data_IF_995491939644
#
_entry.id   IF_995491939644
#
_cell.length_a   1.000
_cell.length_b   1.000
_cell.length_c   1.000
_cell.angle_alpha   90.00
_cell.angle_beta   90.00
_cell.angle_gamma   90.00
#
_symmetry.space_group_name_H-M   'P 1'
#
loop_
_entity.id
_entity.type
_entity.pdbx_description
1 polymer ?
#
# COMPACT_ATOMS: atom_id res chain seq x y z
N UNK A 1 60.19 -6.30 19.38
CA UNK A 1 59.16 -5.94 18.89
C UNK A 1 58.61 -4.40 18.31
N UNK A 2 58.22 -4.19 17.32
CA UNK A 2 58.39 -2.90 16.80
C UNK A 2 58.29 -2.72 14.94
N UNK A 3 57.29 -3.26 14.10
CA UNK A 3 57.47 -2.91 12.90
C UNK A 3 56.03 -2.25 12.64
N UNK A 4 56.71 -0.54 11.84
CA UNK A 4 55.94 0.52 11.75
C UNK A 4 55.25 0.18 10.25
N UNK A 5 53.56 0.01 11.08
CA UNK A 5 53.08 -0.39 9.89
C UNK A 5 53.22 1.04 8.79
N UNK A 6 53.95 0.82 7.45
CA UNK A 6 53.63 1.76 6.37
C UNK A 6 52.83 2.09 5.29
N UNK A 7 52.22 3.02 5.61
CA UNK A 7 51.84 3.97 4.46
C UNK A 7 51.29 2.98 3.46
N UNK A 8 49.98 1.91 3.25
CA UNK A 8 49.89 1.67 2.07
C UNK A 8 49.18 2.19 1.14
N UNK A 9 48.66 3.18 1.20
CA UNK A 9 47.32 3.74 0.67
C UNK A 9 47.92 5.31 -0.55
N UNK A 10 48.95 5.35 -0.28
CA UNK A 10 49.63 6.53 -1.26
C UNK A 10 49.84 6.43 -2.85
N UNK A 11 49.21 5.23 -4.12
CA UNK A 11 50.06 4.95 -4.48
C UNK A 11 48.56 4.49 -6.02
N UNK A 12 47.18 5.09 -5.78
CA UNK A 12 46.59 4.46 -6.32
C UNK A 12 46.44 6.09 -7.25
N UNK A 13 47.14 6.31 -7.96
CA UNK A 13 46.91 7.07 -9.45
C UNK A 13 46.28 6.38 -10.27
N UNK A 14 45.98 6.79 -10.71
CA UNK A 14 44.70 6.53 -12.34
C UNK A 14 45.29 5.63 -13.10
N UNK A 15 45.35 4.66 -13.92
CA UNK A 15 45.96 3.44 -14.70
C UNK A 15 46.04 4.98 -15.81
N UNK A 16 47.22 6.05 -16.09
CA UNK A 16 47.46 6.79 -17.19
C UNK A 16 47.27 5.56 -18.57
N UNK A 17 46.03 5.53 -19.67
CA UNK A 17 45.77 5.49 -20.57
C UNK A 17 46.95 5.84 -21.41
N UNK A 18 48.87 5.53 -21.13
CA UNK A 18 49.36 5.97 -22.17
C UNK A 18 49.20 4.72 -23.96
N UNK A 19 49.04 4.85 -23.96
CA UNK A 19 48.47 4.99 -25.66
C UNK A 19 47.38 6.04 -26.58
N UNK A 20 47.62 7.23 -26.62
CA UNK A 20 47.10 7.89 -27.85
C UNK A 20 46.24 7.71 -28.65
N UNK A 21 46.51 6.44 -29.54
CA UNK A 21 45.92 5.71 -30.54
C UNK A 21 45.13 4.69 -29.97
N UNK A 22 44.90 4.33 -29.03
CA UNK A 22 44.06 3.26 -28.01
C UNK A 22 42.07 3.57 -28.54
N UNK A 23 42.21 4.48 -28.78
CA UNK A 23 40.68 5.15 -29.90
C UNK A 23 40.29 4.16 -31.07
N UNK A 24 41.91 5.10 -31.96
CA UNK A 24 41.52 4.28 -33.76
C UNK A 24 41.68 2.64 -33.24
N UNK A 25 42.52 2.24 -32.48
CA UNK A 25 42.56 0.63 -32.62
C UNK A 25 41.09 0.35 -32.11
N UNK A 26 40.44 1.12 -31.01
CA UNK A 26 39.14 0.33 -30.12
C UNK A 26 38.19 0.78 -31.76
N UNK A 27 37.98 1.84 -32.60
CA UNK A 27 37.08 2.18 -33.58
C UNK A 27 37.14 1.09 -34.59
N UNK A 28 38.72 0.26 -35.26
CA UNK A 28 38.97 -0.09 -35.82
C UNK A 28 38.20 -1.79 -35.36
N UNK A 29 38.40 -2.31 -34.74
CA UNK A 29 37.75 -3.73 -34.35
C UNK A 29 36.43 -3.49 -34.23
N UNK A 30 35.88 -2.85 -32.96
CA UNK A 30 34.46 -2.35 -32.46
C UNK A 30 33.25 -1.37 -32.92
N UNK A 31 33.84 -0.79 -33.90
CA UNK A 31 33.35 0.42 -34.67
C UNK A 31 33.69 1.65 -33.33
N UNK A 32 32.64 2.71 -33.94
CA UNK A 32 32.74 4.23 -32.98
C UNK A 32 32.64 3.69 -31.93
N UNK A 33 33.36 4.05 -30.64
CA UNK A 33 33.44 3.88 -29.10
C UNK A 33 32.08 4.19 -28.90
N UNK A 34 31.43 4.07 -28.11
CA UNK A 34 30.09 5.34 -27.67
C UNK A 34 31.04 6.46 -26.80
N UNK A 35 30.65 7.77 -27.25
CA UNK A 35 31.16 8.46 -26.40
C UNK A 35 30.69 8.85 -25.72
N UNK A 36 31.62 8.66 -24.37
CA UNK A 36 31.36 8.27 -22.39
C UNK A 36 30.24 9.92 -22.70
N UNK A 37 29.17 9.43 -22.48
CA UNK A 37 27.99 10.44 -22.20
C UNK A 37 29.10 11.01 -20.88
N UNK A 38 28.88 12.56 -20.68
CA UNK A 38 29.02 13.37 -20.13
C UNK A 38 27.32 13.43 -18.97
N UNK A 39 28.11 12.39 -18.47
CA UNK A 39 26.65 11.62 -17.71
C UNK A 39 26.80 12.39 -16.00
N UNK A 40 27.30 13.24 -15.89
CA UNK A 40 27.14 13.68 -14.34
C UNK A 40 26.22 15.03 -14.12
N UNK A 41 25.99 15.78 -15.63
CA UNK A 41 24.57 16.60 -15.17
C UNK A 41 23.19 16.46 -15.76
N UNK A 42 23.49 15.12 -16.76
CA UNK A 42 21.97 14.83 -17.25
C UNK A 42 21.39 14.13 -15.92
N UNK A 43 21.46 13.71 -15.30
CA UNK A 43 20.48 12.97 -14.39
C UNK A 43 20.22 13.79 -13.06
N UNK A 44 21.73 15.00 -12.57
CA UNK A 44 21.34 15.81 -11.54
C UNK A 44 19.94 16.74 -12.56
N UNK A 45 19.86 17.52 -13.15
CA UNK A 45 18.68 18.45 -14.10
C UNK A 45 17.36 16.97 -14.26
N UNK A 46 17.63 15.69 -14.37
CA UNK A 46 16.53 15.17 -14.62
C UNK A 46 15.86 15.06 -12.93
N UNK A 47 16.73 14.55 -11.82
CA UNK A 47 16.23 14.60 -10.40
C UNK A 47 15.66 16.27 -10.06
N UNK A 48 16.39 16.87 -10.46
CA UNK A 48 15.34 18.42 -10.33
C UNK A 48 14.12 18.36 -10.74
N UNK A 49 14.45 18.38 -12.61
CA UNK A 49 12.79 18.69 -12.88
C UNK A 49 12.09 17.59 -12.44
N UNK A 50 12.39 16.03 -11.64
CA UNK A 50 11.30 15.35 -11.40
C UNK A 50 10.95 15.84 -9.80
N UNK A 51 12.09 16.57 -9.19
CA UNK A 51 11.52 17.32 -7.62
C UNK A 51 10.56 18.32 -8.16
N UNK A 52 10.61 19.47 -9.27
CA UNK A 52 10.22 20.41 -9.53
C UNK A 52 8.50 20.06 -9.68
N UNK A 53 8.76 18.80 -10.89
CA UNK A 53 7.25 18.38 -11.14
C UNK A 53 6.15 17.89 -9.97
N UNK A 54 6.98 17.13 -9.08
CA UNK A 54 6.20 16.68 -8.14
C UNK A 54 5.92 18.04 -7.01
N UNK A 55 6.25 19.00 -6.90
CA UNK A 55 6.17 20.44 -6.11
C UNK A 55 4.88 20.82 -7.22
N UNK A 56 5.32 20.67 -8.01
CA UNK A 56 3.76 21.57 -8.39
C UNK A 56 2.53 20.74 -8.60
N UNK A 57 2.41 19.10 -8.46
CA UNK A 57 1.34 18.30 -8.42
C UNK A 57 0.79 18.18 -6.93
N UNK A 58 2.21 18.83 -5.74
CA UNK A 58 2.00 18.68 -4.10
C UNK A 58 0.96 20.09 -4.27
N UNK A 59 1.92 20.87 -5.23
CA UNK A 59 0.78 22.38 -4.52
C UNK A 59 -0.84 22.41 -5.51
N UNK A 60 -0.79 21.71 -6.32
CA UNK A 60 -2.03 21.77 -7.49
C UNK A 60 -3.22 20.74 -6.20
N UNK A 61 -2.52 19.84 -5.71
CA UNK A 61 -3.31 18.99 -4.92
C UNK A 61 -3.84 19.53 -3.62
N UNK A 62 -2.91 20.30 -2.90
CA UNK A 62 -3.33 21.12 -1.79
C UNK A 62 -4.34 22.40 -2.20
N UNK A 63 -4.16 22.56 -3.25
CA UNK A 63 -4.64 23.78 -3.53
C UNK A 63 -6.15 23.31 -3.73
N UNK A 64 -6.59 22.16 -4.45
CA UNK A 64 -7.55 21.33 -4.86
C UNK A 64 -8.68 20.59 -3.54
N UNK A 65 -7.59 21.07 -2.29
CA UNK A 65 -8.11 20.64 -1.36
C UNK A 65 -8.76 21.41 -0.47
N UNK A 66 -8.04 22.83 -0.69
CA UNK A 66 -8.88 24.21 -0.04
C UNK A 66 -9.80 24.83 -1.24
N UNK A 67 -9.74 24.40 -1.81
CA UNK A 67 -11.18 24.71 -3.13
C UNK A 67 -12.39 23.81 -2.58
N UNK A 68 -11.73 22.46 -2.87
CA UNK A 68 -12.54 21.23 -2.42
C UNK A 68 -13.70 20.91 -0.81
N UNK A 69 -13.37 21.98 -0.02
CA UNK A 69 -13.92 22.17 0.99
C UNK A 69 -14.59 22.93 1.30
N UNK A 70 -14.75 23.70 0.24
CA UNK A 70 -15.57 25.09 0.20
C UNK A 70 -17.09 25.36 -0.65
N UNK A 71 -17.38 24.03 -1.34
CA UNK A 71 -18.68 24.23 -2.56
C UNK A 71 -19.39 23.32 -1.72
N UNK A 72 -20.34 23.94 -0.80
CA UNK A 72 -21.28 23.07 -0.40
C UNK A 72 -22.57 23.42 -1.81
N UNK A 73 -22.76 22.65 -2.73
CA UNK A 73 -24.20 22.62 -3.56
C UNK A 73 -24.26 21.19 -4.03
N UNK A 74 -25.56 20.55 -4.67
CA UNK A 74 -26.45 19.83 -4.33
C UNK A 74 -26.82 18.92 -5.08
N UNK A 75 -27.01 17.51 -4.70
CA UNK A 75 -28.18 17.14 -5.22
C UNK A 75 -27.98 16.53 -6.88
N UNK A 76 -27.44 15.08 -7.40
CA UNK A 76 -27.51 14.68 -8.24
C UNK A 76 -27.64 12.85 -7.87
N UNK A 77 -29.08 12.77 -8.06
CA UNK A 77 -29.95 11.38 -7.83
C UNK A 77 -29.36 10.75 -8.84
N UNK A 78 -28.94 9.55 -8.78
CA UNK A 78 -28.37 8.07 -10.18
C UNK A 78 -29.56 7.55 -9.71
N UNK A 79 -30.23 7.07 -10.51
CA UNK A 79 -31.19 5.59 -10.30
C UNK A 79 -30.47 4.43 -10.46
N UNK A 80 -30.68 3.76 -9.59
CA UNK A 80 -30.37 2.16 -9.73
C UNK A 80 -31.65 1.59 -9.12
N UNK A 81 -31.87 0.90 -10.44
CA UNK A 81 -33.04 -0.05 -10.34
C UNK A 81 -32.69 -1.91 -9.48
N UNK A 82 -33.69 -1.28 -8.51
CA UNK A 82 -33.32 -2.87 -7.46
C UNK A 82 -35.55 -3.19 -7.25
N UNK A 83 -35.70 -4.60 -7.52
CA UNK A 83 -37.03 -4.76 -7.48
C UNK A 83 -36.99 -4.47 -6.41
N UNK A 84 -38.45 -3.68 -5.59
CA UNK A 84 -38.81 -3.52 -4.38
C UNK A 84 -39.22 -5.24 -3.30
N UNK A 85 -39.13 -5.29 -2.64
CA UNK A 85 -39.51 -5.97 -1.42
C UNK A 85 -40.81 -5.16 -1.10
N UNK A 86 -42.18 -6.11 -0.87
CA UNK A 86 -43.37 -5.51 -0.43
C UNK A 86 -42.89 -4.29 0.81
N UNK A 87 -43.60 -3.61 0.97
CA UNK A 87 -43.36 -2.87 2.56
C UNK A 87 -44.78 -2.78 2.91
N UNK A 88 -44.88 -3.80 3.91
CA UNK A 88 -46.05 -3.84 5.42
C UNK A 88 -46.60 -2.82 5.73
N UNK A 89 -47.97 -2.81 6.23
CA UNK A 89 -48.86 -1.56 6.15
C UNK A 89 -48.57 -1.19 7.59
N UNK A 90 -48.46 -0.16 7.52
CA UNK A 90 -47.32 0.61 8.96
C UNK A 90 -48.55 0.63 9.80
N UNK A 91 -48.47 0.35 11.37
CA UNK A 91 -49.41 -0.42 12.30
C UNK A 91 -50.01 1.36 13.23
N UNK A 92 -51.25 1.66 12.90
CA UNK A 92 -52.30 2.59 13.26
C UNK A 92 -51.41 2.76 14.47
N UNK A 93 -51.68 4.19 14.46
CA UNK A 93 -51.68 4.90 15.56
C UNK A 93 -52.60 4.50 16.69
N UNK A 94 -52.50 4.42 18.35
CA UNK A 94 -53.35 4.30 18.92
C UNK A 94 -53.75 5.95 19.23
N UNK A 95 -55.11 6.57 19.27
CA UNK A 95 -55.02 7.89 20.25
C UNK A 95 -54.69 8.04 21.37
N UNK A 96 -54.49 9.16 22.16
CA UNK A 96 -53.87 9.27 23.50
C UNK A 96 -55.70 9.48 24.18
N UNK A 97 -56.39 7.80 24.28
CA UNK A 97 -57.49 8.33 25.34
C UNK A 97 -56.73 8.85 26.65
N UNK A 98 -57.23 10.20 26.69
CA UNK A 98 -57.09 10.60 28.62
C UNK A 98 -57.65 9.85 29.52
N UNK A 99 -56.43 8.63 29.85
CA UNK A 99 -56.54 8.09 31.46
C UNK A 99 -56.76 9.10 32.56
N UNK A 100 -58.50 9.45 32.43
CA UNK A 100 -59.51 9.97 33.31
C UNK A 100 -59.08 9.21 34.48
N UNK A 101 -57.46 9.11 35.36
CA UNK A 101 -57.74 9.03 36.67
C UNK A 101 -59.14 9.87 37.72
N UNK A 102 -59.85 8.38 37.71
CA UNK A 102 -61.37 9.11 38.61
C UNK A 102 -60.52 9.75 39.97
N UNK A 103 -60.85 11.16 40.12
CA UNK A 103 -60.98 11.64 41.51
C UNK A 103 -61.62 10.96 42.10
N UNK A 104 -61.07 9.45 43.01
CA UNK A 104 -61.34 9.17 44.25
C UNK A 104 -61.20 10.69 45.55
N UNK A 105 -62.23 11.35 45.44
CA UNK A 105 -62.85 12.07 46.52
C UNK A 105 -62.78 10.73 47.78
N UNK A 106 -61.38 10.84 47.88
CA UNK A 106 -61.17 9.99 49.42
C UNK A 106 -61.28 11.49 50.95
N UNK A 107 -62.51 11.32 51.03
CA UNK A 107 -62.42 12.18 52.60
C UNK A 107 -61.08 12.31 53.15
N UNK A 108 -60.81 13.70 53.42
CA UNK A 108 -58.94 13.75 54.27
C UNK A 108 -59.40 13.04 56.09
N UNK A 109 -58.53 11.78 55.68
CA UNK A 109 -58.18 10.98 57.11
C UNK A 109 -57.02 11.91 57.78
N UNK A 110 -57.50 12.58 59.25
CA UNK A 110 -56.78 12.86 59.87
C UNK A 110 -55.39 12.48 60.17
N UNK A 111 -54.15 12.37 59.34
CA UNK A 111 -52.71 11.98 59.56
C UNK A 111 -51.77 11.96 58.35
N UNK A 112 -51.92 12.76 57.13
CA UNK A 112 -50.95 13.36 56.47
C UNK A 112 -50.02 14.49 56.70
N UNK A 113 -48.24 13.92 56.72
CA UNK A 113 -47.79 14.73 57.09
C UNK A 113 -46.42 15.28 56.13
N UNK A 114 -46.54 16.32 55.49
CA UNK A 114 -46.33 17.28 54.62
C UNK A 114 -44.95 17.61 54.38
N UNK A 115 -43.92 16.69 53.70
CA UNK A 115 -42.50 16.62 53.62
C UNK A 115 -42.02 17.08 52.27
N UNK A 116 -40.93 18.24 52.60
CA UNK A 116 -40.12 18.48 51.73
C UNK A 116 -38.50 18.05 51.10
N UNK A 117 -38.86 16.54 50.39
CA UNK A 117 -37.59 16.17 50.18
C UNK A 117 -37.20 16.60 48.38
N UNK A 118 -35.95 17.43 49.05
CA UNK A 118 -35.15 17.40 47.48
C UNK A 118 -35.83 18.89 46.84
N UNK A 119 -36.54 19.97 47.52
CA UNK A 119 -37.39 20.74 46.75
C UNK A 119 -38.52 20.30 46.37
N UNK A 120 -39.36 19.53 46.00
CA UNK A 120 -40.86 18.72 46.34
C UNK A 120 -41.93 18.57 47.38
N UNK A 121 -42.94 18.82 47.76
CA UNK A 121 -43.59 18.76 48.59
C UNK A 121 -44.46 17.44 48.22
N UNK A 122 -44.04 16.26 49.10
CA UNK A 122 -44.55 15.15 49.18
C UNK A 122 -45.84 14.86 50.29
N UNK A 123 -47.12 14.60 49.96
CA UNK A 123 -47.73 13.87 51.25
C UNK A 123 -47.53 12.42 51.67
N UNK A 124 -47.42 12.17 52.96
CA UNK A 124 -46.90 10.90 53.78
C UNK A 124 -47.96 10.73 54.64
N UNK A 125 -48.19 9.18 54.80
CA UNK A 125 -49.05 9.19 56.09
C UNK A 125 -47.92 8.71 56.61
N UNK A 126 -46.41 8.43 56.31
CA UNK A 126 -45.59 8.04 57.30
C UNK A 126 -44.88 9.60 57.58
N UNK A 127 -43.79 9.62 58.66
CA UNK A 127 -43.52 10.66 59.59
C UNK A 127 -42.07 10.78 58.45
N UNK A 128 -41.71 11.96 58.35
CA UNK A 128 -40.32 12.20 56.85
C UNK A 128 -39.18 11.74 57.18
N UNK A 129 -38.70 11.22 57.92
CA UNK A 129 -37.78 10.38 58.33
C UNK A 129 -37.90 8.78 57.82
N UNK A 130 -38.83 8.39 57.69
CA UNK A 130 -39.18 7.22 56.78
C UNK A 130 -39.30 7.13 55.45
N UNK A 131 -39.81 8.08 54.91
CA UNK A 131 -39.80 8.19 53.91
C UNK A 131 -38.66 8.28 53.18
N UNK A 132 -37.52 9.34 53.58
CA UNK A 132 -35.90 9.45 52.70
C UNK A 132 -35.50 8.23 53.28
N UNK A 133 -35.51 7.41 53.94
CA UNK A 133 -35.22 5.84 54.08
C UNK A 133 -35.23 4.91 52.68
N UNK A 134 -36.54 5.32 52.35
CA UNK A 134 -37.08 4.12 51.94
C UNK A 134 -36.63 4.63 49.73
N UNK A 135 -36.52 5.78 49.78
CA UNK A 135 -35.91 6.17 48.48
C UNK A 135 -34.48 5.84 48.21
N UNK A 136 -33.77 6.10 49.32
CA UNK A 136 -31.90 5.31 49.33
C UNK A 136 -32.22 4.29 48.81
N UNK A 137 -32.96 3.16 49.70
CA UNK A 137 -32.54 1.47 49.44
C UNK A 137 -32.77 1.04 48.24
N UNK A 138 -33.74 1.62 47.69
CA UNK A 138 -33.87 0.98 45.56
C UNK A 138 -33.86 1.53 44.63
N UNK A 139 -32.33 1.88 44.87
CA UNK A 139 -31.45 1.52 43.10
C UNK A 139 -30.72 0.61 43.06
N UNK A 140 -30.95 -0.12 42.18
CA UNK A 140 -30.49 -1.44 41.62
C UNK A 140 -29.44 -1.02 40.87
N UNK A 141 -28.02 -2.21 40.86
CA UNK A 141 -27.07 -1.48 40.49
C UNK A 141 -26.60 -2.25 38.90
N UNK A 142 -28.38 -1.73 38.02
CA UNK A 142 -28.09 -1.68 36.13
C UNK A 142 -27.57 -1.19 36.34
N UNK A 143 -25.99 -0.25 36.09
CA UNK A 143 -26.25 1.35 35.46
C UNK A 143 -25.66 1.25 33.80
N UNK A 144 -27.13 1.38 32.73
CA UNK A 144 -26.74 0.61 31.16
C UNK A 144 -25.37 1.31 30.74
N UNK A 145 -24.49 1.84 31.31
CA UNK A 145 -22.99 2.31 31.10
C UNK A 145 -22.06 1.48 30.87
N UNK A 146 -21.97 0.40 31.92
CA UNK A 146 -21.17 -0.84 31.53
C UNK A 146 -21.12 -1.68 30.48
N UNK A 147 -22.35 -1.78 30.16
CA UNK A 147 -22.76 -2.95 29.12
C UNK A 147 -22.06 -2.66 27.86
N UNK A 148 -22.60 -0.82 27.74
CA UNK A 148 -22.06 -0.65 26.87
C UNK A 148 -20.62 -0.20 25.95
N UNK A 149 -19.82 -0.18 27.35
CA UNK A 149 -18.46 -0.07 27.57
C UNK A 149 -17.75 -1.58 27.44
N UNK A 150 -18.46 -2.35 27.51
CA UNK A 150 -18.26 -3.72 27.12
C UNK A 150 -18.21 -4.10 25.62
N UNK A 151 -19.61 -4.04 25.53
CA UNK A 151 -19.80 -4.13 23.63
C UNK A 151 -18.75 -3.45 22.69
N UNK A 152 -18.62 -1.68 23.06
CA UNK A 152 -17.24 -1.33 22.78
C UNK A 152 -16.02 -2.01 22.57
N UNK A 153 -15.61 -2.54 23.63
CA UNK A 153 -14.50 -2.94 24.02
C UNK A 153 -14.40 -4.57 23.41
N UNK A 154 -15.39 -5.59 23.26
CA UNK A 154 -15.77 -6.66 22.60
C UNK A 154 -15.27 -6.32 20.60
N UNK A 155 -16.18 -5.31 20.46
CA UNK A 155 -15.99 -4.85 19.09
C UNK A 155 -14.67 -4.08 18.94
N UNK A 156 -14.10 -3.69 19.36
CA UNK A 156 -13.09 -2.97 18.80
C UNK A 156 -11.76 -4.33 19.60
N UNK A 157 -11.68 -5.26 20.27
CA UNK A 157 -11.50 -6.74 19.92
C UNK A 157 -11.55 -7.66 18.75
N UNK A 158 -12.53 -7.45 17.94
CA UNK A 158 -13.02 -7.86 17.52
C UNK A 158 -12.54 -7.41 15.79
N UNK A 159 -12.01 -6.06 15.76
CA UNK A 159 -11.66 -5.31 14.80
C UNK A 159 -10.23 -5.85 14.72
N UNK A 160 -9.47 -6.18 15.36
CA UNK A 160 -7.92 -6.08 15.68
C UNK A 160 -7.92 -7.73 15.59
N UNK A 161 -8.79 -8.36 15.54
CA UNK A 161 -8.73 -9.69 15.04
C UNK A 161 -8.79 -10.08 13.45
N UNK A 162 -9.83 -8.92 12.87
CA UNK A 162 -10.24 -9.26 11.46
C UNK A 162 -8.81 -8.11 11.17
N UNK A 163 -8.44 -6.82 11.51
CA UNK A 163 -6.80 -6.46 11.39
C UNK A 163 -5.89 -7.26 11.00
N UNK A 164 -5.37 -8.60 11.87
CA UNK A 164 -4.74 -9.12 12.11
C UNK A 164 -4.66 -9.92 10.82
N UNK A 165 -6.22 -10.58 10.62
CA UNK A 165 -6.52 -11.32 9.37
C UNK A 165 -6.21 -10.54 8.55
N UNK A 166 -6.62 -9.54 7.77
CA UNK A 166 -6.25 -9.18 6.80
C UNK A 166 -4.35 -9.08 6.39
N UNK A 167 -4.02 -8.63 7.51
CA UNK A 167 -2.16 -8.31 7.63
C UNK A 167 -1.90 -10.03 7.16
N UNK A 168 -2.06 -11.16 7.87
CA UNK A 168 -1.90 -12.45 7.25
C UNK A 168 -2.13 -12.48 5.92
N UNK A 169 -3.11 -12.59 5.62
CA UNK A 169 -3.81 -12.29 3.85
C UNK A 169 -2.88 -11.19 2.97
N UNK A 170 -2.77 -10.53 3.37
CA UNK A 170 -1.10 -9.43 2.88
C UNK A 170 -0.13 -9.97 2.74
N UNK A 171 0.42 -11.17 4.09
CA UNK A 171 2.18 -11.08 4.16
C UNK A 171 2.08 -12.01 3.13
N UNK A 172 0.94 -13.22 3.15
CA UNK A 172 0.76 -14.77 2.76
C UNK A 172 1.12 -13.98 0.84
N UNK A 173 0.32 -12.86 -0.13
CA UNK A 173 -0.14 -12.39 -1.03
C UNK A 173 2.21 -11.81 -1.58
N UNK A 174 2.19 -11.18 -0.62
CA UNK A 174 3.70 -10.35 -0.54
C UNK A 174 4.75 -11.92 -0.38
N UNK A 175 4.80 -13.00 0.10
CA UNK A 175 5.36 -14.09 -0.01
C UNK A 175 5.14 -15.03 -1.19
N UNK A 176 3.90 -14.52 -1.69
CA UNK A 176 3.59 -15.63 -3.30
C UNK A 176 4.41 -14.46 -4.11
N UNK A 177 4.22 -13.72 -4.16
CA UNK A 177 4.85 -12.63 -5.07
C UNK A 177 6.34 -12.64 -4.74
N UNK A 178 6.81 -13.08 -4.09
CA UNK A 178 8.14 -13.12 -4.24
C UNK A 178 9.13 -14.34 -4.40
N UNK A 179 8.25 -15.39 -4.24
CA UNK A 179 8.37 -16.57 -4.62
C UNK A 179 8.35 -16.77 -6.06
N UNK A 180 7.16 -16.28 -7.28
CA UNK A 180 7.04 -15.66 -8.24
C UNK A 180 7.93 -14.67 -8.98
N UNK A 181 8.51 -13.69 -8.33
CA UNK A 181 9.61 -13.15 -8.66
C UNK A 181 10.70 -13.88 -8.68
N UNK A 182 11.20 -14.68 -7.69
CA UNK A 182 12.59 -15.42 -7.84
C UNK A 182 12.42 -16.79 -9.08
N UNK A 183 10.81 -16.87 -9.20
CA UNK A 183 10.71 -17.97 -10.27
C UNK A 183 11.07 -17.36 -11.58
N UNK A 184 10.41 -15.99 -11.97
CA UNK A 184 10.66 -15.37 -13.30
C UNK A 184 12.44 -15.07 -13.55
N UNK A 185 13.17 -14.24 -12.15
CA UNK A 185 14.68 -14.03 -12.52
C UNK A 185 15.35 -15.68 -12.17
N UNK A 186 15.09 -17.06 -12.21
CA UNK A 186 15.35 -17.97 -12.58
C UNK A 186 15.04 -18.28 -14.14
N UNK A 187 14.06 -17.99 -14.39
CA UNK A 187 14.12 -18.10 -15.99
C UNK A 187 14.74 -18.03 -16.73
N UNK A 188 14.09 -16.48 -16.25
CA UNK A 188 14.98 -14.78 -16.93
C UNK A 188 17.02 -15.36 -17.35
N UNK A 189 17.18 -15.83 -16.10
CA UNK A 189 18.77 -16.22 -15.76
C UNK A 189 19.06 -17.78 -16.82
N UNK A 190 18.11 -18.52 -16.80
CA UNK A 190 18.26 -19.91 -17.49
C UNK A 190 18.09 -19.52 -19.36
N UNK A 191 17.21 -18.59 -19.48
CA UNK A 191 17.10 -18.28 -20.88
C UNK A 191 18.72 -17.33 -21.59
N UNK A 192 19.10 -16.37 -20.44
CA UNK A 192 20.69 -15.47 -20.51
C UNK A 192 21.17 -16.47 -21.29
N UNK A 193 21.33 -17.75 -20.01
CA UNK A 193 22.19 -18.64 -19.78
C UNK A 193 22.64 -19.36 -21.28
N UNK A 194 21.57 -19.49 -21.86
CA UNK A 194 21.26 -20.47 -22.86
C UNK A 194 21.87 -19.57 -24.84
N UNK A 195 21.01 -18.55 -24.14
CA UNK A 195 21.48 -17.96 -25.52
C UNK A 195 23.09 -17.40 -25.56
N UNK A 196 23.57 -17.17 -24.07
CA UNK A 196 25.20 -16.84 -24.14
C UNK A 196 26.02 -18.27 -24.46
N UNK A 197 25.39 -19.13 -24.61
CA UNK A 197 26.04 -20.52 -24.87
C UNK A 197 25.75 -21.17 -26.01
N UNK A 198 24.88 -20.55 -26.74
CA UNK A 198 24.74 -20.52 -27.76
C UNK A 198 25.60 -19.35 -29.13
N UNK A 199 25.60 -18.60 -28.63
CA UNK A 199 27.00 -17.15 -28.77
C UNK A 199 28.21 -17.94 -28.56
N UNK A 200 28.78 -18.18 -27.69
CA UNK A 200 30.16 -18.69 -27.49
C UNK A 200 30.40 -20.22 -28.40
N UNK A 201 29.26 -20.94 -28.73
CA UNK A 201 29.29 -22.17 -29.44
C UNK A 201 29.36 -21.66 -31.08
N UNK A 202 28.31 -20.23 -31.50
CA UNK A 202 28.84 -20.27 -32.95
C UNK A 202 30.33 -19.47 -33.10
N UNK A 203 30.57 -18.65 -31.95
CA UNK A 203 32.18 -17.80 -32.34
C UNK A 203 33.14 -19.44 -32.03
N UNK A 204 32.86 -20.20 -31.40
CA UNK A 204 33.81 -20.90 -31.62
C UNK A 204 33.64 -21.66 -32.84
N UNK A 205 32.52 -22.13 -33.46
CA UNK A 205 32.60 -22.59 -35.03
C UNK A 205 32.99 -21.44 -35.96
N UNK A 206 32.62 -20.43 -35.86
CA UNK A 206 33.04 -19.19 -36.92
C UNK A 206 35.24 -19.12 -36.76
N UNK A 207 35.51 -19.11 -35.27
CA UNK A 207 36.75 -18.97 -35.40
C UNK A 207 37.20 -20.60 -35.51
N UNK A 208 36.58 -21.22 -35.78
CA UNK A 208 37.28 -22.62 -36.34
C UNK A 208 37.39 -22.67 -37.59
N UNK A 209 36.18 -22.27 -38.56
CA UNK A 209 36.58 -21.55 -39.74
C UNK A 209 37.63 -20.73 -39.99
N UNK A 210 37.85 -19.53 -39.17
CA UNK A 210 38.62 -18.84 -39.61
C UNK A 210 39.91 -19.27 -39.56
N UNK A 211 40.00 -20.32 -39.00
CA UNK A 211 41.53 -20.95 -38.92
C UNK A 211 41.66 -21.62 -40.12
N UNK A 212 40.90 -21.95 -40.65
CA UNK A 212 41.46 -22.67 -42.01
C UNK A 212 41.76 -21.93 -43.22
N UNK A 213 42.99 -22.57 -44.25
CA UNK A 213 43.51 -21.51 -45.20
C UNK A 213 42.24 -20.42 -46.13
N UNK A 214 42.63 -19.60 -46.28
CA UNK A 214 41.48 -18.51 -47.26
C UNK A 214 40.79 -19.26 -48.48
N UNK A 215 41.70 -20.37 -48.81
CA UNK A 215 41.08 -20.88 -50.04
C UNK A 215 40.54 -22.12 -49.47
N UNK A 216 40.06 -22.86 -48.59
CA UNK A 216 39.52 -23.92 -47.87
C UNK A 216 37.98 -22.95 -47.61
N UNK A 217 37.89 -21.69 -47.05
CA UNK A 217 37.15 -20.59 -46.36
C UNK A 217 36.29 -20.16 -47.70
N UNK A 218 36.83 -20.24 -48.94
CA UNK A 218 36.00 -19.84 -50.40
C UNK A 218 35.17 -20.68 -50.32
N UNK A 219 35.80 -22.02 -50.52
CA UNK A 219 34.65 -23.21 -50.60
C UNK A 219 33.12 -23.14 -50.19
N UNK A 220 32.05 -23.71 -50.97
CA UNK A 220 30.50 -23.67 -50.71
C UNK A 220 30.35 -23.64 -49.26
N UNK A 221 30.89 -24.87 -48.84
CA UNK A 221 30.49 -25.59 -47.56
C UNK A 221 30.45 -24.63 -46.26
N UNK A 222 31.83 -23.95 -46.41
CA UNK A 222 32.51 -23.08 -45.26
C UNK A 222 32.19 -21.35 -45.56
N UNK A 223 31.74 -21.40 -46.81
CA UNK A 223 31.19 -19.49 -46.93
C UNK A 223 29.88 -19.78 -46.72
N UNK A 224 28.94 -20.69 -46.46
CA UNK A 224 27.56 -20.74 -46.51
C UNK A 224 27.47 -20.70 -45.12
N UNK A 225 28.07 -21.78 -44.78
CA UNK A 225 28.64 -21.78 -42.80
C UNK A 225 28.55 -20.74 -42.19
N UNK A 226 29.77 -19.53 -42.70
CA UNK A 226 30.39 -18.42 -42.12
C UNK A 226 28.89 -17.34 -42.16
N UNK A 227 28.11 -17.49 -43.12
CA UNK A 227 27.34 -16.94 -43.72
C UNK A 227 25.90 -17.03 -42.50
N UNK A 228 25.43 -18.19 -42.14
CA UNK A 228 25.04 -18.43 -41.55
C UNK A 228 25.13 -18.13 -39.66
N UNK A 229 26.13 -18.79 -39.62
CA UNK A 229 26.86 -17.98 -38.01
C UNK A 229 26.93 -16.81 -38.09
N UNK A 230 26.93 -15.81 -39.14
CA UNK A 230 26.98 -14.17 -38.78
C UNK A 230 25.67 -13.87 -38.89
N UNK A 231 24.88 -14.49 -39.40
CA UNK A 231 23.49 -13.89 -40.01
C UNK A 231 22.62 -14.23 -38.13
N UNK A 232 22.99 -15.81 -37.77
CA UNK A 232 22.73 -16.20 -36.33
C UNK A 232 23.25 -15.55 -34.95
N UNK A 233 24.34 -14.89 -35.12
CA UNK A 233 25.19 -14.17 -34.21
C UNK A 233 24.70 -12.80 -34.54
N UNK A 234 24.09 -12.25 -35.17
CA UNK A 234 23.61 -11.06 -34.93
C UNK A 234 21.80 -11.08 -34.77
N UNK A 235 21.15 -12.05 -34.87
CA UNK A 235 20.00 -12.34 -34.40
C UNK A 235 20.10 -12.69 -33.08
N UNK A 236 21.24 -13.24 -32.75
CA UNK A 236 20.90 -13.43 -30.64
C UNK A 236 21.65 -12.34 -30.22
N UNK A 237 22.06 -11.00 -31.16
CA UNK A 237 22.71 -10.03 -30.41
C UNK A 237 24.60 -10.17 -29.97
N UNK A 238 25.38 -11.56 -30.59
CA UNK A 238 26.34 -11.54 -30.29
C UNK A 238 27.17 -11.51 -31.66
#
# INVERSE_FOLDING_TARGET
>A
MGVQDRDWYRGRREPQLRNPDWQKEYARWYGKAPQGARQGVHWTISSMACVAVLLVVYIAAKQLRLIGNGAAAPGQQVASTQPAPVPAPPPRQPVPVAQQSAARSAVPLAGVNKCVINGQTVYTEAPCGQAMHALVGNVPPDSPGNDRQREMEEAAAAAKRAEEQLARQWDQRMAQRDRDMAAEQIAVQQQVSAVNAECARLKADRDGILRLSVTTQQLSPWRDNLNFIRKRMNELHC
#
